data_IF_543169378856
#
_entry.id   IF_543169378856
#
_cell.length_a   1.000
_cell.length_b   1.000
_cell.length_c   1.000
_cell.angle_alpha   90.00
_cell.angle_beta   90.00
_cell.angle_gamma   90.00
#
_symmetry.space_group_name_H-M   'P 1'
#
loop_
_entity.id
_entity.type
_entity.pdbx_description
1 polymer ?
#
# COMPACT_ATOMS: atom_id res chain seq x y z
N UNK A 1 -15.24 10.38 -19.91
CA UNK A 1 -14.73 11.47 -18.77
C UNK A 1 -14.96 10.53 -17.17
N UNK A 2 -13.62 9.71 -16.65
CA UNK A 2 -13.67 9.38 -15.64
C UNK A 2 -13.88 9.68 -14.45
N UNK A 3 -14.91 9.96 -14.04
CA UNK A 3 -15.72 9.52 -12.76
C UNK A 3 -15.28 8.82 -12.14
N UNK A 4 -13.98 9.58 -11.36
CA UNK A 4 -14.15 9.13 -9.92
C UNK A 4 -13.56 7.78 -9.47
N UNK A 5 -13.13 7.70 -8.48
CA UNK A 5 -12.66 6.59 -7.44
C UNK A 5 -14.37 6.89 -6.78
N UNK A 6 -14.26 5.37 -6.36
CA UNK A 6 -14.95 4.68 -5.59
C UNK A 6 -14.63 5.97 -3.90
N UNK A 7 -15.30 6.08 -3.33
CA UNK A 7 -15.21 7.11 -2.01
C UNK A 7 -14.34 5.88 -1.17
N UNK A 8 -12.74 6.73 -0.71
CA UNK A 8 -11.77 5.91 -0.40
C UNK A 8 -11.96 5.52 1.42
N UNK A 9 -12.92 4.30 1.02
CA UNK A 9 -13.56 3.79 2.43
C UNK A 9 -12.09 3.56 3.03
N UNK A 10 -11.39 3.02 2.88
CA UNK A 10 -9.91 2.60 3.49
C UNK A 10 -8.53 4.19 3.73
N UNK A 11 -9.14 4.81 3.31
CA UNK A 11 -7.82 5.46 3.98
C UNK A 11 -8.56 6.78 5.57
N UNK A 12 -7.56 7.23 5.85
CA UNK A 12 -8.00 8.63 6.57
C UNK A 12 -7.90 9.78 6.40
N UNK A 13 -8.83 10.80 7.04
CA UNK A 13 -9.47 11.56 6.73
C UNK A 13 -7.77 12.57 6.01
N UNK A 14 -6.52 12.63 6.57
CA UNK A 14 -5.73 12.89 5.58
C UNK A 14 -5.38 12.96 4.20
N UNK A 15 -5.20 11.39 3.92
CA UNK A 15 -5.41 11.02 2.30
C UNK A 15 -6.55 11.55 1.83
N UNK A 16 -7.90 11.24 2.07
CA UNK A 16 -8.94 11.76 1.53
C UNK A 16 -9.13 13.19 1.46
N UNK A 17 -8.34 14.24 2.47
CA UNK A 17 -8.39 15.78 1.90
C UNK A 17 -7.14 15.36 0.58
N UNK A 18 -6.08 15.06 0.45
CA UNK A 18 -5.23 15.27 -0.47
C UNK A 18 -5.27 14.30 -1.57
N UNK A 19 -6.29 13.39 -1.52
CA UNK A 19 -6.89 13.33 -2.89
C UNK A 19 -7.91 13.80 -3.26
N UNK A 20 -9.13 14.35 -2.52
CA UNK A 20 -9.62 15.40 -2.89
C UNK A 20 -8.95 16.83 -3.64
N UNK A 21 -8.24 17.13 -2.94
CA UNK A 21 -7.14 18.57 -3.84
C UNK A 21 -6.78 18.59 -4.66
N UNK A 22 -6.07 16.71 -5.00
CA UNK A 22 -5.62 16.19 -6.27
C UNK A 22 -6.92 15.93 -7.12
N UNK A 23 -7.66 15.83 -6.95
CA UNK A 23 -8.57 15.74 -7.95
C UNK A 23 -9.18 17.26 -8.42
N UNK A 24 -9.46 18.10 -7.26
CA UNK A 24 -9.53 19.51 -7.66
C UNK A 24 -8.31 20.18 -8.86
N UNK A 25 -7.71 19.54 -8.44
CA UNK A 25 -6.54 20.19 -9.24
C UNK A 25 -6.47 19.56 -10.70
N UNK A 26 -6.96 19.03 -11.07
CA UNK A 26 -6.93 18.20 -12.83
C UNK A 26 -6.36 16.80 -12.81
N UNK A 27 -5.68 16.23 -11.61
CA UNK A 27 -5.19 14.98 -12.01
C UNK A 27 -5.91 13.99 -12.28
N UNK A 28 -5.11 13.43 -13.40
CA UNK A 28 -6.13 12.27 -13.39
C UNK A 28 -5.02 10.83 -13.49
N UNK A 29 -5.41 9.73 -13.89
CA UNK A 29 -4.93 8.29 -14.12
C UNK A 29 -3.88 8.12 -14.70
N UNK A 30 -4.00 8.82 -15.99
CA UNK A 30 -2.78 9.12 -16.83
C UNK A 30 -1.79 9.89 -16.70
N UNK A 31 -1.86 10.86 -15.74
CA UNK A 31 -1.00 11.46 -14.90
C UNK A 31 -0.25 10.64 -13.84
N UNK A 32 -0.91 10.06 -13.40
CA UNK A 32 -0.24 9.27 -12.27
C UNK A 32 0.60 8.27 -12.99
N UNK A 33 0.07 7.08 -14.31
CA UNK A 33 0.75 6.35 -14.94
C UNK A 33 2.31 6.84 -15.28
N UNK A 34 2.38 7.95 -15.81
CA UNK A 34 2.76 8.87 -16.30
C UNK A 34 4.37 9.34 -15.18
N UNK A 35 3.87 10.05 -13.96
CA UNK A 35 4.57 9.97 -13.27
C UNK A 35 5.15 9.01 -12.58
N UNK A 36 4.14 7.64 -12.43
CA UNK A 36 4.83 6.40 -12.08
C UNK A 36 6.43 6.00 -13.08
N UNK A 37 5.70 6.21 -14.59
CA UNK A 37 7.11 6.04 -15.04
C UNK A 37 8.50 6.72 -15.42
N UNK A 38 8.32 8.12 -15.25
CA UNK A 38 9.30 9.09 -14.93
C UNK A 38 9.65 8.59 -13.58
N UNK A 39 9.65 8.59 -12.73
CA UNK A 39 10.14 7.87 -11.03
C UNK A 39 10.74 6.35 -11.37
N UNK A 40 10.25 5.56 -12.05
CA UNK A 40 11.64 3.87 -12.36
C UNK A 40 12.44 4.44 -13.12
N UNK A 41 11.90 5.15 -14.46
CA UNK A 41 13.22 5.88 -14.86
C UNK A 41 14.58 6.29 -14.38
N UNK A 42 14.13 6.78 -12.79
CA UNK A 42 14.75 8.07 -12.43
C UNK A 42 15.95 7.17 -11.22
N UNK A 43 15.11 6.23 -10.45
CA UNK A 43 15.38 5.48 -9.20
C UNK A 43 15.32 4.10 -9.40
N UNK A 44 16.21 3.83 -8.44
CA UNK A 44 16.57 1.94 -8.68
C UNK A 44 15.66 0.92 -7.43
N UNK A 45 14.42 1.96 -6.86
CA UNK A 45 13.26 1.48 -6.32
C UNK A 45 12.10 0.84 -6.58
N UNK A 46 11.82 -0.26 -6.57
CA UNK A 46 10.63 -0.98 -6.71
C UNK A 46 9.43 -0.41 -6.51
N UNK A 47 8.39 0.26 -7.76
CA UNK A 47 7.46 1.11 -7.31
C UNK A 47 5.36 0.13 -7.94
N UNK A 48 5.15 0.41 -6.79
CA UNK A 48 4.02 -0.13 -6.57
C UNK A 48 2.60 1.61 -6.64
N UNK A 49 1.47 0.53 -7.65
CA UNK A 49 0.54 1.25 -7.41
C UNK A 49 -0.54 1.13 -6.48
N UNK A 50 -0.76 1.99 -5.31
CA UNK A 50 -2.14 1.91 -4.57
C UNK A 50 -3.15 2.59 -5.15
N UNK A 51 -4.55 2.29 -4.94
CA UNK A 51 -5.62 2.56 -5.28
C UNK A 51 -6.75 1.48 -4.97
N UNK A 52 -8.24 1.79 -5.53
CA UNK A 52 -9.23 1.55 -5.96
C UNK A 52 -9.93 0.51 -6.87
N UNK A 53 -10.21 -0.39 -6.68
CA UNK A 53 -10.26 -1.95 -7.98
C UNK A 53 -11.14 -1.01 -9.03
N UNK A 54 -12.08 -0.14 -8.68
CA UNK A 54 -12.73 0.64 -9.38
C UNK A 54 -12.34 1.61 -10.53
N UNK A 55 -10.67 1.53 -10.22
CA UNK A 55 -10.07 2.16 -11.56
C UNK A 55 -9.26 1.18 -12.64
N UNK A 56 -9.40 0.04 -12.01
CA UNK A 56 -8.65 -1.36 -12.85
C UNK A 56 -10.43 -1.50 -13.76
N UNK A 57 -11.11 -1.46 -12.84
CA UNK A 57 -12.12 -1.99 -13.17
C UNK A 57 -12.71 -1.26 -14.74
N UNK A 58 -13.01 0.28 -14.37
CA UNK A 58 -13.59 0.87 -15.54
C UNK A 58 -12.29 0.91 -16.96
N UNK A 59 -10.83 0.95 -16.41
CA UNK A 59 -10.19 0.77 -17.58
C UNK A 59 -10.03 -0.51 -18.35
N UNK A 60 -10.43 -1.99 -17.71
CA UNK A 60 -10.27 -2.86 -17.81
C UNK A 60 -9.04 -3.58 -17.48
N UNK A 61 -9.20 -4.78 -16.86
CA UNK A 61 -8.15 -5.19 -15.94
C UNK A 61 -6.56 -5.60 -16.63
N UNK A 62 -6.62 -5.98 -17.94
CA UNK A 62 -5.85 -5.93 -19.08
C UNK A 62 -5.19 -5.49 -19.43
N UNK A 63 -6.10 -3.65 -19.69
CA UNK A 63 -5.40 -2.60 -20.28
C UNK A 63 -4.81 -1.98 -18.65
N UNK A 64 -5.40 -1.89 -17.29
CA UNK A 64 -4.61 -1.71 -16.25
C UNK A 64 -3.25 -2.57 -16.09
N UNK A 65 -3.29 -3.72 -16.17
CA UNK A 65 -1.82 -4.31 -15.93
C UNK A 65 -0.91 -4.36 -16.91
N UNK A 66 -1.52 -3.86 -17.79
CA UNK A 66 -0.08 -3.60 -19.09
C UNK A 66 0.62 -2.25 -18.87
N UNK A 67 -0.69 -0.76 -18.60
CA UNK A 67 0.09 0.03 -18.31
C UNK A 67 0.92 -0.08 -17.02
N UNK A 68 0.41 -0.51 -16.11
CA UNK A 68 0.89 -1.01 -14.94
C UNK A 68 2.48 -1.09 -15.18
N UNK A 69 3.01 -1.93 -15.81
CA UNK A 69 3.83 -2.68 -16.26
C UNK A 69 4.94 -1.88 -17.12
N UNK A 70 4.04 -1.37 -18.32
CA UNK A 70 4.74 -0.27 -19.19
C UNK A 70 5.32 1.20 -18.27
N UNK A 71 4.81 1.34 -17.18
CA UNK A 71 5.17 2.59 -16.36
C UNK A 71 6.36 1.84 -15.55
N UNK A 72 6.67 1.14 -15.82
CA UNK A 72 7.95 0.17 -14.34
C UNK A 72 7.46 0.03 -12.85
N UNK A 73 5.72 -0.08 -12.75
CA UNK A 73 5.33 -0.63 -11.33
C UNK A 73 5.67 -2.49 -11.29
N UNK A 74 5.73 -2.88 -10.52
CA UNK A 74 6.12 -3.93 -10.31
C UNK A 74 4.76 -4.79 -9.31
N UNK A 75 4.03 -3.90 -9.11
CA UNK A 75 2.76 -4.47 -8.32
C UNK A 75 1.61 -3.36 -8.12
N UNK A 76 0.42 -3.47 -7.37
CA UNK A 76 -0.37 -3.10 -6.97
C UNK A 76 -0.94 -3.76 -5.56
N UNK A 77 -1.72 -2.22 -5.04
CA UNK A 77 -2.49 -2.92 -3.75
C UNK A 77 -3.90 -1.99 -4.07
N UNK A 78 -4.57 -3.28 -4.03
CA UNK A 78 -5.94 -2.63 -4.51
C UNK A 78 -6.89 -3.05 -2.88
N UNK A 79 -7.20 -2.34 -1.49
CA UNK A 79 -7.48 -2.66 -0.60
C UNK A 79 -9.57 -3.45 -0.27
N UNK A 80 -9.89 -3.11 -1.05
CA UNK A 80 -11.53 -2.86 -1.81
C UNK A 80 -11.41 -4.49 -2.66
N UNK A 81 -10.43 -4.94 -3.15
CA UNK A 81 -10.87 -6.18 -4.05
C UNK A 81 -10.56 -7.24 -2.87
N UNK A 82 -11.59 -8.56 -2.97
CA UNK A 82 -11.35 -9.66 -2.15
C UNK A 82 -10.62 -10.49 -2.99
N UNK A 83 -9.89 -11.28 -2.22
CA UNK A 83 -9.16 -12.39 -2.92
C UNK A 83 -9.97 -13.52 -4.11
N UNK A 84 -11.35 -13.75 -3.77
CA UNK A 84 -12.33 -14.66 -4.32
C UNK A 84 -12.59 -13.93 -5.76
N UNK A 85 -12.43 -12.74 -5.87
CA UNK A 85 -12.85 -11.74 -6.74
C UNK A 85 -12.00 -11.36 -7.98
N UNK A 86 -10.72 -11.74 -7.47
CA UNK A 86 -9.46 -11.11 -8.33
C UNK A 86 -8.83 -12.13 -9.41
N UNK A 87 -9.59 -13.39 -9.62
CA UNK A 87 -9.34 -14.40 -10.12
C UNK A 87 -8.80 -14.11 -11.74
N UNK A 88 -9.50 -13.34 -12.47
CA UNK A 88 -8.77 -12.80 -13.63
C UNK A 88 -7.49 -12.00 -13.67
N UNK A 89 -8.10 -10.61 -12.73
CA UNK A 89 -6.59 -9.48 -12.53
C UNK A 89 -5.12 -10.65 -12.37
N UNK A 90 -5.63 -11.60 -11.31
CA UNK A 90 -4.18 -12.32 -10.60
C UNK A 90 -3.67 -13.15 -11.84
N UNK A 91 -4.48 -13.45 -12.82
CA UNK A 91 -3.98 -14.48 -13.49
C UNK A 91 -2.92 -13.37 -15.21
N UNK A 92 -4.14 -12.09 -15.36
CA UNK A 92 -3.36 -11.24 -16.06
C UNK A 92 -2.09 -10.46 -15.20
N UNK A 93 -1.80 -10.43 -13.76
CA UNK A 93 -1.07 -9.90 -13.28
C UNK A 93 0.04 -10.70 -13.38
N UNK A 94 0.26 -12.37 -13.12
CA UNK A 94 1.01 -13.34 -13.39
C UNK A 94 1.81 -13.60 -14.30
N UNK A 95 0.67 -13.40 -15.45
CA UNK A 95 1.61 -13.46 -17.11
C UNK A 95 2.27 -12.07 -17.52
N UNK A 96 1.87 -10.83 -16.59
CA UNK A 96 2.63 -9.94 -17.30
C UNK A 96 3.80 -9.23 -15.87
N UNK A 97 4.29 -10.60 -14.82
CA UNK A 97 4.99 -10.53 -13.77
C UNK A 97 4.97 -9.05 -12.96
N UNK A 98 3.75 -8.58 -12.63
CA UNK A 98 3.00 -8.00 -11.94
C UNK A 98 2.69 -8.52 -10.43
N UNK A 99 3.20 -7.98 -9.35
CA UNK A 99 2.99 -8.51 -8.24
C UNK A 99 1.26 -7.90 -7.79
N UNK A 100 0.76 -8.76 -7.05
CA UNK A 100 -0.68 -8.29 -6.34
C UNK A 100 -0.34 -7.96 -4.82
N UNK A 101 -0.23 -6.94 -3.98
CA UNK A 101 0.23 -6.71 -2.84
C UNK A 101 -1.28 -7.24 -1.96
N UNK A 102 -1.30 -8.47 -1.14
CA UNK A 102 -2.25 -9.13 -0.43
C UNK A 102 -2.46 -7.84 0.87
N UNK A 103 -3.66 -7.67 1.35
CA UNK A 103 -3.41 -6.94 2.80
C UNK A 103 -3.86 -8.49 3.88
N UNK A 104 -3.57 -8.46 4.86
CA UNK A 104 -3.90 -8.79 6.35
C UNK A 104 -4.28 -8.21 7.29
N UNK A 105 -5.10 -8.64 8.15
CA UNK A 105 -5.77 -7.69 8.98
C UNK A 105 -6.00 -8.28 10.02
N UNK A 106 -6.28 -7.59 11.12
CA UNK A 106 -6.29 -8.41 12.73
C UNK A 106 -7.44 -8.79 12.92
N UNK A 107 -8.30 -8.87 11.92
CA UNK A 107 -9.76 -9.30 12.20
C UNK A 107 -10.14 -10.86 11.36
N UNK A 108 -8.72 -10.66 10.64
CA UNK A 108 -8.65 -12.27 9.42
C UNK A 108 -8.77 -13.42 10.81
N UNK A 109 -9.55 -14.33 10.58
CA UNK A 109 -9.28 -15.71 10.88
C UNK A 109 -7.97 -16.24 10.41
N UNK A 110 -7.82 -17.02 10.92
CA UNK A 110 -6.50 -18.19 10.71
C UNK A 110 -6.65 -18.93 9.40
N UNK A 111 -7.88 -19.19 9.24
CA UNK A 111 -8.26 -19.82 7.89
C UNK A 111 -8.42 -18.70 6.77
N UNK A 112 -8.60 -17.48 7.20
CA UNK A 112 -8.74 -16.52 6.51
C UNK A 112 -7.11 -15.95 6.15
N UNK A 113 -6.55 -15.76 6.73
CA UNK A 113 -4.85 -15.69 6.57
C UNK A 113 -3.96 -16.71 5.49
N UNK A 114 -5.07 -17.67 5.59
CA UNK A 114 -4.34 -18.94 4.97
C UNK A 114 -4.82 -18.63 3.74
N UNK A 115 -6.03 -18.41 3.21
CA UNK A 115 -6.37 -18.08 1.85
C UNK A 115 -5.35 -16.72 1.68
N UNK A 116 -5.27 -15.77 2.10
CA UNK A 116 -4.69 -14.57 1.81
C UNK A 116 -3.04 -15.08 1.32
N UNK A 117 -2.22 -15.89 2.37
CA UNK A 117 -1.48 -15.70 1.71
C UNK A 117 -0.99 -17.07 0.74
N UNK A 118 -2.09 -17.75 0.64
CA UNK A 118 -2.03 -18.35 -0.49
C UNK A 118 -1.90 -17.81 -2.22
N UNK A 119 -2.66 -16.57 -1.80
CA UNK A 119 -2.70 -15.43 -2.61
C UNK A 119 -1.51 -14.55 -2.86
N UNK A 120 -0.83 -14.56 -1.92
CA UNK A 120 -0.21 -13.40 -2.01
C UNK A 120 1.84 -13.94 -2.42
N UNK A 121 1.95 -12.87 -3.49
CA UNK A 121 2.82 -12.67 -4.00
C UNK A 121 3.69 -11.38 -3.65
N UNK A 122 5.01 -11.42 -4.17
CA UNK A 122 5.78 -10.10 -3.94
C UNK A 122 6.29 -9.87 -2.54
N UNK A 123 5.06 -9.55 -1.93
CA UNK A 123 4.91 -9.09 -0.34
C UNK A 123 3.44 -8.92 0.01
N UNK A 124 2.89 -9.08 1.46
CA UNK A 124 2.10 -9.16 2.30
C UNK A 124 1.94 -7.52 3.04
N UNK A 125 0.67 -7.01 2.60
CA UNK A 125 0.34 -5.83 3.83
C UNK A 125 0.04 -5.92 4.68
N UNK A 126 0.68 -5.94 5.88
CA UNK A 126 -0.04 -6.35 7.21
C UNK A 126 -0.43 -4.72 8.06
N UNK A 127 -1.88 -4.87 7.86
CA UNK A 127 -2.59 -3.63 8.59
C UNK A 127 -2.85 -3.53 9.81
N UNK A 128 -1.83 -3.23 10.76
CA UNK A 128 -1.86 -3.93 12.04
C UNK A 128 -2.51 -2.82 13.06
N UNK A 129 -3.52 -2.44 12.31
CA UNK A 129 -4.66 -1.37 12.72
C UNK A 129 -6.32 -1.99 13.21
N UNK A 130 -7.11 -2.00 13.82
CA UNK A 130 -8.37 -1.40 13.68
C UNK A 130 -9.36 -0.23 13.48
N UNK A 131 -9.71 -0.29 12.08
CA UNK A 131 -10.03 1.29 11.54
C UNK A 131 -9.38 1.90 10.64
N UNK A 132 -9.91 3.24 10.72
CA UNK A 132 -9.15 3.93 9.55
C UNK A 132 -7.74 4.86 9.97
N UNK A 133 -6.69 4.66 9.07
CA UNK A 133 -5.69 5.40 9.23
C UNK A 133 -5.47 6.24 10.33
N UNK A 134 -4.99 6.81 11.02
CA UNK A 134 -5.05 8.31 11.65
C UNK A 134 -4.88 8.65 13.38
N UNK A 135 -5.44 7.28 13.66
CA UNK A 135 -5.29 7.45 15.32
C UNK A 135 -4.12 6.66 15.97
N UNK A 136 -3.77 7.41 17.22
CA UNK A 136 -2.64 5.97 17.63
C UNK A 136 -2.72 5.14 18.08
N UNK A 137 -2.11 3.83 17.59
CA UNK A 137 -2.71 2.38 18.55
C UNK A 137 -1.00 2.23 19.22
N UNK A 138 -1.67 1.91 20.29
CA UNK A 138 -0.44 1.01 21.45
C UNK A 138 0.26 0.22 20.52
N UNK A 139 1.65 0.72 20.04
CA UNK A 139 2.49 -0.71 19.60
C UNK A 139 3.28 -0.86 21.02
N UNK A 140 2.59 -2.32 20.91
CA UNK A 140 3.36 -3.06 21.68
C UNK A 140 2.81 -5.00 21.26
N UNK A 141 2.83 -5.93 21.90
CA UNK A 141 2.65 -7.12 21.87
C UNK A 141 1.77 -7.45 20.83
N UNK A 142 0.59 -6.57 20.50
CA UNK A 142 -0.84 -6.88 19.89
C UNK A 142 0.14 -6.51 18.00
N UNK A 143 1.12 -6.11 18.06
CA UNK A 143 1.44 -5.44 16.46
C UNK A 143 1.83 -7.14 16.24
N UNK A 144 3.45 -7.31 17.21
CA UNK A 144 3.76 -8.70 17.15
C UNK A 144 3.13 -9.71 16.94
N UNK A 145 2.23 -9.87 17.73
CA UNK A 145 1.48 -10.61 17.60
C UNK A 145 0.67 -11.29 16.43
N UNK A 146 0.23 -10.22 15.68
CA UNK A 146 -0.30 -9.85 14.40
C UNK A 146 0.75 -10.83 13.31
N UNK A 147 1.86 -10.05 13.73
CA UNK A 147 2.97 -10.45 12.28
C UNK A 147 3.10 -11.54 12.73
N UNK A 148 3.25 -12.21 13.68
CA UNK A 148 3.95 -13.85 14.18
C UNK A 148 2.71 -14.12 13.62
N UNK A 149 1.49 -14.66 13.66
CA UNK A 149 0.20 -15.05 12.83
C UNK A 149 0.37 -14.62 11.49
N UNK A 150 0.76 -13.63 10.63
CA UNK A 150 0.74 -13.60 9.24
C UNK A 150 1.91 -14.36 8.97
N UNK A 151 2.60 -14.15 9.44
CA UNK A 151 3.92 -15.52 9.57
C UNK A 151 3.80 -16.76 8.86
N UNK A 152 2.99 -17.24 9.77
CA UNK A 152 2.57 -18.54 9.90
C UNK A 152 1.98 -19.22 8.33
N UNK A 153 1.63 -18.10 7.58
CA UNK A 153 0.26 -18.23 6.61
C UNK A 153 1.56 -18.11 5.37
N UNK A 154 2.53 -17.47 5.50
CA UNK A 154 3.02 -16.68 4.03
C UNK A 154 4.54 -17.08 4.32
N UNK A 155 5.50 -16.80 2.88
CA UNK A 155 6.97 -16.72 3.10
C UNK A 155 7.09 -15.60 2.65
N UNK A 156 6.64 -14.79 1.94
CA UNK A 156 6.74 -13.57 1.60
C UNK A 156 7.19 -12.25 2.32
N UNK A 157 7.90 -11.57 1.81
CA UNK A 157 7.96 -10.72 2.58
C UNK A 157 7.18 -9.89 3.65
N UNK A 158 6.57 -9.12 4.79
CA UNK A 158 5.70 -8.98 5.51
C UNK A 158 6.05 -7.21 5.84
N UNK A 159 5.63 -6.31 4.85
CA UNK A 159 5.26 -4.72 5.13
C UNK A 159 4.23 -4.87 6.19
N UNK A 160 4.45 -3.75 6.85
CA UNK A 160 3.90 -3.40 8.19
C UNK A 160 3.42 -2.27 7.94
N UNK A 161 1.98 -1.45 8.17
CA UNK A 161 1.48 -0.54 8.21
C UNK A 161 0.58 -0.14 9.63
N UNK A 162 1.29 0.62 10.39
CA UNK A 162 0.55 0.70 11.83
C UNK A 162 0.56 2.26 12.33
N UNK A 163 0.83 3.30 11.18
CA UNK A 163 0.82 4.83 11.76
C UNK A 163 2.99 5.02 12.31
N UNK A 164 3.38 4.51 11.74
CA UNK A 164 4.93 5.01 11.88
C UNK A 164 5.22 6.32 11.64
N UNK A 165 5.81 6.91 12.67
CA UNK A 165 6.31 8.43 13.18
C UNK A 165 7.49 8.60 13.39
N UNK A 166 7.96 7.69 14.16
CA UNK A 166 9.34 7.93 14.75
C UNK A 166 10.37 6.65 14.41
N UNK A 167 11.53 6.95 15.00
CA UNK A 167 12.44 5.47 14.60
C UNK A 167 12.38 4.93 15.80
N UNK A 168 11.77 4.94 17.28
CA UNK A 168 10.95 4.08 18.12
C UNK A 168 10.23 3.06 17.48
N UNK A 169 9.40 3.60 16.40
CA UNK A 169 8.57 3.23 15.95
C UNK A 169 8.74 1.36 15.16
N UNK A 170 10.18 2.52 14.28
CA UNK A 170 10.83 1.26 13.86
C UNK A 170 11.44 0.42 14.76
N UNK A 171 12.20 0.47 15.46
CA UNK A 171 13.06 -0.94 16.57
C UNK A 171 11.81 -1.44 17.19
N UNK A 172 10.87 -1.40 17.21
CA UNK A 172 9.51 -2.55 17.40
C UNK A 172 9.46 -3.28 17.01
N UNK A 173 9.77 -2.90 14.88
CA UNK A 173 9.68 -4.01 14.03
C UNK A 173 10.65 -4.52 14.02
N UNK A 174 12.10 -4.46 14.33
CA UNK A 174 12.94 -4.51 14.14
C UNK A 174 13.07 -6.45 14.67
N UNK A 175 13.72 -7.46 13.68
CA UNK A 175 13.46 -8.62 13.36
C UNK A 175 12.09 -9.19 13.68
N UNK A 176 11.32 -8.35 13.60
CA UNK A 176 9.44 -8.86 12.98
C UNK A 176 9.02 -9.09 11.95
N UNK A 177 9.17 -7.61 11.28
CA UNK A 177 8.90 -7.04 9.86
C UNK A 177 9.72 -7.56 9.15
N UNK A 178 9.59 -7.54 7.37
CA UNK A 178 10.65 -7.07 6.92
C UNK A 178 10.59 -5.72 5.91
N UNK A 179 9.17 -4.96 6.61
CA UNK A 179 9.18 -3.77 5.46
C UNK A 179 8.62 -2.86 6.55
N UNK A 180 9.06 -1.84 6.72
CA UNK A 180 8.32 -0.56 7.15
C UNK A 180 7.16 0.19 6.19
N UNK A 181 6.02 0.48 6.70
CA UNK A 181 5.34 1.67 5.50
C UNK A 181 4.64 2.24 6.51
N UNK A 182 5.61 3.39 5.86
CA UNK A 182 5.24 5.17 6.24
C UNK A 182 4.29 5.65 5.82
N UNK A 183 3.19 6.23 5.54
CA UNK A 183 2.20 7.19 4.86
C UNK A 183 2.10 8.41 6.05
N UNK A 184 0.80 8.27 6.44
CA UNK A 184 0.44 9.26 7.24
C UNK A 184 1.27 10.63 8.12
N UNK A 185 2.71 9.83 8.40
CA UNK A 185 3.55 10.71 9.27
C UNK A 185 3.99 11.38 7.64
N UNK A 186 4.35 10.83 6.72
CA UNK A 186 5.05 11.46 6.04
C UNK A 186 4.34 12.61 4.92
N UNK A 187 2.85 12.30 5.15
CA UNK A 187 2.05 13.04 4.20
C UNK A 187 1.85 14.36 5.18
N UNK A 188 1.66 14.39 6.62
CA UNK A 188 2.21 15.14 7.52
C UNK A 188 2.83 16.24 7.37
N UNK A 189 4.77 15.50 7.21
CA UNK A 189 5.39 16.54 6.98
C UNK A 189 5.56 17.26 5.79
N UNK A 190 5.60 16.65 4.69
CA UNK A 190 5.13 17.05 3.35
C UNK A 190 4.70 18.07 3.74
N UNK A 191 3.32 18.26 4.38
CA UNK A 191 1.92 19.30 4.44
C UNK A 191 2.87 20.52 5.10
N UNK A 192 2.94 20.06 6.06
CA UNK A 192 4.16 21.46 6.87
C UNK A 192 5.57 21.97 6.66
N UNK A 193 6.07 21.28 5.80
CA UNK A 193 7.69 21.57 5.79
C UNK A 193 8.22 21.21 4.21
N UNK A 194 7.38 20.58 3.40
CA UNK A 194 7.87 19.88 1.81
C UNK A 194 9.06 18.97 2.11
N UNK A 195 9.62 19.37 1.18
CA UNK A 195 10.51 18.31 0.81
C UNK A 195 11.76 18.83 1.79
N UNK A 196 12.22 19.67 2.49
CA UNK A 196 13.13 19.77 3.33
C UNK A 196 12.64 19.06 4.29
N UNK A 197 11.46 18.87 5.05
CA UNK A 197 10.72 18.55 5.95
C UNK A 197 10.81 16.72 5.79
N UNK A 198 10.29 16.44 4.62
CA UNK A 198 10.57 14.68 4.39
C UNK A 198 11.95 14.24 4.40
N UNK A 199 13.18 15.11 3.47
CA UNK A 199 14.18 14.52 4.10
C UNK A 199 15.02 14.63 5.18
N UNK A 200 14.84 15.38 6.18
CA UNK A 200 15.25 15.42 7.60
C UNK A 200 14.38 14.12 8.29
N UNK A 201 12.93 14.15 7.93
CA UNK A 201 12.13 12.92 9.09
C UNK A 201 12.95 11.67 8.55
N UNK A 202 13.06 11.64 7.34
CA UNK A 202 13.86 10.04 6.60
C UNK A 202 15.41 9.51 7.18
N UNK A 203 15.95 10.83 7.30
CA UNK A 203 17.09 10.78 7.98
C UNK A 203 17.37 10.51 9.45
N UNK A 204 16.74 11.26 10.64
CA UNK A 204 16.13 11.10 11.92
C UNK A 204 15.39 9.48 11.60
N UNK A 205 14.59 9.01 10.87
CA UNK A 205 13.90 7.48 10.68
C UNK A 205 15.18 6.29 10.96
N UNK A 206 16.05 6.66 10.09
CA UNK A 206 16.76 5.43 9.95
C UNK A 206 18.16 5.51 10.79
N UNK A 207 18.74 6.70 11.31
CA UNK A 207 19.78 7.02 12.33
C UNK A 207 19.86 5.67 13.47
#
# INVERSE_FOLDING_TARGET
MYKRQSEPSADGPLFVKANEQSLKSGTTVDQCFKFMKQASERFPFKILMMGYYNTAFIMGEDVFVKRLKDAGGVGYILPDLPVEESTNLHRLSEEAGIEPIILMTPTSSDKRLAQLGASSRGMVYVVARRGVTGSKTNMGDDVIALIKRCRQHTTVPLGVGFGISSKADLDVLRGSADLAIVGTAALKIWEASGASGLKTFFKELMA
#
